data_IF_505099007506
#
_entry.id   IF_505099007506
#
_cell.length_a   1.000
_cell.length_b   1.000
_cell.length_c   1.000
_cell.angle_alpha   90.00
_cell.angle_beta   90.00
_cell.angle_gamma   90.00
#
_symmetry.space_group_name_H-M   'P 1'
#
loop_
_entity.id
_entity.type
_entity.pdbx_description
1 polymer ?
#
# COMPACT_ATOMS: atom_id res chain seq x y z
N UNK A 1 -25.46 -21.07 38.07
CA UNK A 1 -24.83 -21.17 36.41
C UNK A 1 -25.14 -19.92 35.64
N UNK A 2 -26.06 -19.25 36.23
CA UNK A 2 -27.00 -17.62 35.42
C UNK A 2 -25.74 -16.43 35.33
N UNK A 3 -24.97 -16.66 36.28
CA UNK A 3 -24.02 -15.64 36.48
C UNK A 3 -22.58 -16.13 35.45
N UNK A 4 -22.76 -17.40 35.90
CA UNK A 4 -21.06 -17.91 34.65
C UNK A 4 -21.29 -17.80 33.25
N UNK A 5 -22.86 -17.93 32.66
CA UNK A 5 -22.91 -17.82 31.52
C UNK A 5 -22.94 -16.22 31.14
N UNK A 6 -23.32 -15.09 32.35
CA UNK A 6 -23.21 -13.64 31.84
C UNK A 6 -21.87 -13.47 31.48
N UNK A 7 -20.97 -13.95 32.62
CA UNK A 7 -19.63 -13.84 32.12
C UNK A 7 -18.65 -14.10 31.62
N UNK A 8 -18.76 -15.35 30.67
CA UNK A 8 -18.66 -15.95 29.70
C UNK A 8 -18.69 -15.19 28.37
N UNK A 9 -20.31 -14.74 28.14
CA UNK A 9 -20.89 -13.82 27.21
C UNK A 9 -19.52 -12.34 27.21
N UNK A 10 -19.63 -11.93 28.50
CA UNK A 10 -18.58 -10.33 28.26
C UNK A 10 -17.73 -10.72 28.05
N UNK A 11 -17.19 -12.24 28.56
CA UNK A 11 -15.28 -12.15 27.86
C UNK A 11 -15.73 -12.68 26.22
N UNK A 12 -16.04 -13.36 25.47
CA UNK A 12 -16.37 -12.85 24.28
C UNK A 12 -16.88 -11.97 23.43
N UNK A 13 -17.80 -11.14 24.13
CA UNK A 13 -18.08 -9.91 23.65
C UNK A 13 -16.51 -9.17 23.66
N UNK A 14 -15.78 -9.33 24.63
CA UNK A 14 -14.42 -8.65 24.65
C UNK A 14 -13.54 -8.94 23.85
N UNK A 15 -13.55 -10.00 23.64
CA UNK A 15 -12.56 -10.99 22.48
C UNK A 15 -13.11 -10.51 21.34
N UNK A 16 -14.05 -10.51 20.71
CA UNK A 16 -14.54 -10.19 19.67
C UNK A 16 -14.38 -8.85 19.46
N UNK A 17 -14.30 -8.07 20.16
CA UNK A 17 -14.27 -6.06 19.98
C UNK A 17 -12.32 -6.10 19.92
N UNK A 18 -12.05 -6.76 20.91
CA UNK A 18 -10.30 -6.68 20.96
C UNK A 18 -10.02 -7.29 19.09
N UNK A 19 -10.36 -8.74 18.40
CA UNK A 19 -9.72 -9.01 17.47
C UNK A 19 -10.16 -8.37 15.99
N UNK A 20 -11.30 -7.55 16.33
CA UNK A 20 -12.08 -6.56 15.03
C UNK A 20 -11.25 -5.36 15.62
N UNK A 21 -10.45 -4.72 16.59
CA UNK A 21 -9.58 -3.53 16.76
C UNK A 21 -7.67 -4.22 16.34
N UNK A 22 -7.87 -5.38 16.12
CA UNK A 22 -6.42 -6.18 16.27
C UNK A 22 -6.59 -6.35 14.95
N UNK A 23 -7.72 -6.98 14.45
CA UNK A 23 -7.73 -7.24 12.91
C UNK A 23 -7.66 -5.62 12.37
N UNK A 24 -7.91 -4.58 12.48
CA UNK A 24 -8.63 -3.10 12.15
C UNK A 24 -6.61 -2.58 11.93
N UNK A 25 -5.85 -3.08 13.21
CA UNK A 25 -4.40 -2.37 13.37
C UNK A 25 -3.43 -2.99 12.48
N UNK A 26 -3.91 -4.60 12.58
CA UNK A 26 -3.12 -5.43 11.42
C UNK A 26 -3.89 -5.42 9.92
N UNK A 27 -4.62 -5.12 9.25
CA UNK A 27 -5.34 -5.01 8.21
C UNK A 27 -5.43 -3.93 7.65
N UNK A 28 -5.43 -2.97 8.70
CA UNK A 28 -5.92 -1.36 8.47
C UNK A 28 -4.64 -0.41 8.20
N UNK A 29 -3.79 -0.41 9.17
CA UNK A 29 -2.61 0.01 9.27
C UNK A 29 -1.35 -0.56 9.11
N UNK A 30 -1.20 -1.71 8.13
CA UNK A 30 -0.24 -2.27 7.50
C UNK A 30 -0.78 -2.04 6.00
N UNK A 31 -0.15 -1.50 4.92
CA UNK A 31 1.39 -1.18 4.83
C UNK A 31 1.24 -0.03 3.84
N UNK A 32 1.93 1.51 4.19
CA UNK A 32 2.05 2.09 3.27
C UNK A 32 3.29 1.99 2.71
N UNK A 33 3.22 2.35 1.25
CA UNK A 33 3.93 2.07 0.31
C UNK A 33 5.23 3.30 0.42
N UNK A 34 5.91 3.33 1.44
CA UNK A 34 6.89 3.87 1.89
C UNK A 34 8.32 3.24 1.59
N UNK A 35 8.94 3.41 -0.17
CA UNK A 35 9.87 3.03 -0.36
C UNK A 35 10.44 3.73 -1.62
N UNK A 36 11.48 2.42 -2.44
CA UNK A 36 12.46 2.94 -3.48
C UNK A 36 12.10 1.89 -4.12
N UNK A 37 12.11 2.19 -5.93
CA UNK A 37 11.91 1.25 -6.65
C UNK A 37 13.40 0.70 -6.71
N UNK A 38 13.60 -0.84 -6.63
CA UNK A 38 14.57 -1.85 -6.90
C UNK A 38 14.35 -2.53 -8.15
N UNK A 39 13.26 -2.89 -8.50
CA UNK A 39 13.11 -3.86 -9.70
C UNK A 39 11.95 -3.20 -10.53
N UNK A 40 11.69 -3.50 -11.41
CA UNK A 40 10.88 -3.95 -12.83
C UNK A 40 10.17 -5.23 -12.84
N UNK A 41 9.33 -5.45 -12.60
CA UNK A 41 8.73 -7.62 -12.86
C UNK A 41 7.45 -7.02 -13.55
N UNK A 42 7.54 -7.93 -14.31
CA UNK A 42 6.64 -8.08 -15.64
C UNK A 42 5.62 -9.48 -15.65
N UNK A 43 4.71 -9.20 -14.79
CA UNK A 43 3.66 -10.00 -14.85
C UNK A 43 2.47 -10.36 -15.85
N UNK A 44 2.34 -11.10 -16.88
CA UNK A 44 1.85 -11.65 -17.94
C UNK A 44 0.07 -11.52 -17.22
N UNK A 45 -0.63 -10.99 -17.86
CA UNK A 45 -0.69 -10.53 -19.66
C UNK A 45 -0.84 -9.15 -20.00
N UNK A 46 -0.50 -8.31 -18.94
CA UNK A 46 -0.53 -6.63 -19.26
C UNK A 46 1.23 -5.88 -19.64
N UNK A 47 0.75 -5.48 -20.83
CA UNK A 47 2.31 -4.53 -20.81
C UNK A 47 2.67 -3.38 -20.03
N UNK A 48 2.40 -3.53 -18.88
CA UNK A 48 2.80 -2.66 -17.92
C UNK A 48 2.96 -3.26 -16.98
N UNK A 49 4.71 -2.79 -15.97
CA UNK A 49 5.18 -3.97 -15.24
C UNK A 49 5.18 -3.58 -14.29
N UNK A 50 4.93 -4.22 -12.95
CA UNK A 50 4.67 -3.73 -11.67
C UNK A 50 6.42 -3.47 -10.82
N UNK A 51 6.30 -2.52 -10.01
CA UNK A 51 7.56 -1.84 -9.73
C UNK A 51 7.36 -2.76 -8.17
N UNK A 52 8.72 -3.23 -8.00
CA UNK A 52 8.97 -3.87 -6.55
C UNK A 52 9.60 -2.70 -5.86
N UNK A 53 9.00 -2.55 -5.02
CA UNK A 53 9.33 -1.39 -3.39
C UNK A 53 10.08 -1.77 -2.33
N UNK A 54 11.33 -1.58 -2.18
CA UNK A 54 12.18 -2.20 -1.11
C UNK A 54 11.77 -0.82 0.01
N UNK A 55 11.45 -1.60 1.23
CA UNK A 55 10.88 -0.95 2.41
C UNK A 55 9.71 -1.39 2.37
N UNK A 56 8.79 -1.97 1.41
CA UNK A 56 7.43 -2.13 1.63
C UNK A 56 7.25 -3.81 0.82
N UNK A 57 6.65 -4.58 1.73
CA UNK A 57 6.29 -5.98 1.30
C UNK A 57 5.63 -6.24 0.33
N UNK A 58 5.28 -5.35 -0.50
CA UNK A 58 4.58 -5.48 -1.33
C UNK A 58 4.96 -4.65 -2.66
N UNK A 59 4.39 -5.49 -4.22
CA UNK A 59 4.57 -4.71 -5.47
C UNK A 59 3.75 -4.02 -5.51
N UNK A 60 4.13 -3.02 -6.33
CA UNK A 60 3.26 -1.62 -6.60
C UNK A 60 2.52 -1.92 -8.23
N UNK A 61 1.23 -2.05 -8.02
CA UNK A 61 0.49 -2.72 -8.91
C UNK A 61 0.25 -1.31 -10.08
N UNK A 62 1.12 -1.10 -10.79
CA UNK A 62 1.57 0.33 -11.89
C UNK A 62 0.19 0.31 -12.27
N UNK A 63 -0.36 -0.94 -13.31
CA UNK A 63 -1.46 -0.82 -14.29
C UNK A 63 -2.78 -0.49 -13.69
N UNK A 64 -2.98 -0.11 -12.28
CA UNK A 64 -4.12 0.74 -11.54
C UNK A 64 -4.09 2.20 -11.43
N UNK A 65 -3.35 2.49 -12.10
CA UNK A 65 -2.66 4.06 -11.93
C UNK A 65 -2.07 4.88 -13.04
N UNK A 66 -3.14 5.90 -12.83
CA UNK A 66 -2.75 7.20 -14.09
C UNK A 66 -1.46 8.35 -13.57
N UNK A 67 -0.93 8.77 -14.31
CA UNK A 67 -0.31 9.95 -14.35
C UNK A 67 1.49 9.65 -13.86
N UNK A 68 1.90 8.15 -14.68
CA UNK A 68 2.85 7.83 -14.97
C UNK A 68 3.54 7.29 -15.95
N UNK A 69 4.85 7.64 -16.37
CA UNK A 69 4.96 7.04 -17.54
C UNK A 69 5.74 6.20 -17.05
N UNK A 70 5.48 4.74 -17.27
CA UNK A 70 6.40 3.56 -16.77
C UNK A 70 8.40 3.23 -17.34
N UNK A 71 7.88 3.69 -18.61
CA UNK A 71 9.17 3.76 -19.74
C UNK A 71 10.39 4.83 -18.67
N UNK A 72 9.62 5.99 -17.97
CA UNK A 72 10.48 6.84 -17.41
C UNK A 72 11.04 6.83 -15.89
N UNK A 73 9.99 5.51 -15.56
CA UNK A 73 10.60 5.30 -13.66
C UNK A 73 12.17 4.94 -13.83
N UNK A 74 12.61 5.35 -13.23
CA UNK A 74 13.98 4.85 -12.67
C UNK A 74 14.42 4.26 -11.50
N UNK A 75 15.23 3.11 -11.95
CA UNK A 75 15.92 2.54 -10.09
C UNK A 75 16.45 3.36 -9.32
N UNK A 76 16.08 3.79 -8.30
CA UNK A 76 16.20 4.33 -7.03
C UNK A 76 14.85 5.36 -6.71
N UNK A 77 13.93 5.70 -7.97
CA UNK A 77 13.08 6.74 -7.77
C UNK A 77 12.18 5.90 -6.14
N UNK A 78 11.39 6.91 -5.70
CA UNK A 78 10.68 6.65 -4.48
C UNK A 78 9.19 6.43 -5.04
N UNK A 79 8.31 6.02 -4.18
CA UNK A 79 6.77 6.12 -4.39
C UNK A 79 6.15 5.88 -2.63
N UNK A 80 5.04 6.91 -2.47
CA UNK A 80 4.87 7.09 -1.36
C UNK A 80 2.89 7.20 -1.92
N UNK A 81 2.26 5.72 -1.49
CA UNK A 81 1.34 5.51 -0.94
C UNK A 81 0.65 5.88 0.53
N UNK A 82 -0.48 6.47 0.75
CA UNK A 82 -1.10 6.19 2.20
C UNK A 82 -2.43 5.48 1.65
N UNK A 83 -3.11 4.83 2.45
CA UNK A 83 -3.54 3.42 2.23
C UNK A 83 -5.22 3.83 1.61
N UNK A 84 -5.58 5.04 2.50
CA UNK A 84 -6.92 5.28 2.22
C UNK A 84 -7.18 6.72 1.35
N UNK A 85 -5.73 7.01 0.61
CA UNK A 85 -5.61 8.27 -0.57
C UNK A 85 -5.94 7.60 -1.92
N UNK A 86 -6.89 7.86 -2.67
CA UNK A 86 -7.17 7.64 -3.87
C UNK A 86 -5.51 7.74 -5.15
N UNK A 87 -4.88 8.41 -4.01
CA UNK A 87 -3.65 9.29 -4.90
C UNK A 87 -2.91 8.08 -4.51
N UNK A 88 -1.51 8.43 -5.15
CA UNK A 88 -0.41 8.14 -4.87
C UNK A 88 0.75 8.87 -5.26
N UNK A 89 1.85 8.94 -4.68
CA UNK A 89 3.02 10.08 -5.24
C UNK A 89 4.25 9.32 -5.44
N UNK A 90 4.18 9.79 -6.66
CA UNK A 90 5.69 9.48 -7.63
C UNK A 90 6.56 10.48 -7.10
N UNK A 91 8.21 9.91 -6.24
CA UNK A 91 9.08 11.02 -6.22
C UNK A 91 10.33 10.72 -7.77
N UNK A 92 9.96 11.24 -8.37
CA UNK A 92 11.53 11.33 -9.49
C UNK A 92 12.62 11.81 -9.45
N UNK A 93 13.89 11.25 -9.03
CA UNK A 93 15.21 11.95 -8.76
C UNK A 93 15.28 12.51 -9.86
N UNK A 94 15.60 13.68 -10.25
CA UNK A 94 16.41 14.07 -11.00
C UNK A 94 17.95 14.54 -11.03
N UNK A 95 19.18 14.81 -12.23
CA UNK A 95 19.95 14.33 -12.10
C UNK A 95 20.84 15.44 -11.07
N UNK A 96 20.27 16.44 -10.88
CA UNK A 96 20.70 17.00 -9.93
C UNK A 96 20.44 17.02 -7.96
N UNK A 97 19.79 15.75 -8.39
CA UNK A 97 19.91 15.43 -6.93
C UNK A 97 18.46 15.81 -5.97
N UNK A 98 17.53 16.98 -7.08
CA UNK A 98 15.86 17.24 -6.46
C UNK A 98 15.35 16.56 -6.75
N UNK A 99 13.91 15.96 -6.57
CA UNK A 99 12.82 15.10 -6.64
C UNK A 99 11.60 16.04 -7.10
N UNK A 100 10.42 15.61 -8.51
CA UNK A 100 9.97 15.88 -8.96
C UNK A 100 8.35 14.80 -8.36
N UNK A 101 7.62 15.87 -7.73
CA UNK A 101 6.47 14.96 -7.40
C UNK A 101 5.52 15.35 -8.25
N UNK A 102 5.23 13.73 -8.83
CA UNK A 102 3.86 13.42 -9.21
C UNK A 102 2.81 12.50 -8.99
N UNK A 103 1.86 13.36 -8.76
CA UNK A 103 0.31 12.83 -8.22
C UNK A 103 0.03 11.51 -8.90
N UNK A 104 0.10 10.98 -8.72
CA UNK A 104 -0.53 9.48 -9.32
C UNK A 104 -2.16 9.21 -9.11
N UNK A 105 -3.19 8.99 -9.64
CA UNK A 105 -4.69 8.96 -9.60
C UNK A 105 -4.63 7.00 -9.79
N UNK A 106 -5.45 6.55 -9.19
CA UNK A 106 -6.02 5.64 -9.16
C UNK A 106 -6.90 5.69 -10.66
N UNK A 107 -6.75 4.47 -11.55
CA UNK A 107 -7.61 4.44 -12.29
C UNK A 107 -9.09 3.98 -11.93
N UNK A 108 -9.56 4.97 -11.40
CA UNK A 108 -11.19 4.83 -11.29
C UNK A 108 -12.05 4.23 -12.81
N UNK A 109 -12.82 3.32 -12.32
CA UNK A 109 -14.25 3.25 -13.33
C UNK A 109 -14.83 4.26 -13.30
#
# INVERSE_FOLDING_TARGET
MKYWNLIFFAMAVMLLISWTIYSEIKYHYLIPYDGVIIEKKQIPPKNMPDLVVKGTKEIFPTWKWEGIDFDSVKLGDSISKKKYELNAYYFRKLNDGRYIKIKLKYWTQ
#
